data_IF_931707236521
#
_entry.id   IF_931707236521
#
_cell.length_a   1.000
_cell.length_b   1.000
_cell.length_c   1.000
_cell.angle_alpha   90.00
_cell.angle_beta   90.00
_cell.angle_gamma   90.00
#
_symmetry.space_group_name_H-M   'P 1'
#
loop_
_entity.id
_entity.type
_entity.pdbx_description
1 polymer ?
#
# COMPACT_ATOMS: atom_id res chain seq x y z
N UNK A 1 10.17 -18.89 19.42
CA UNK A 1 10.67 -18.05 17.86
C UNK A 1 9.20 -17.00 18.32
N UNK A 2 9.60 -15.75 18.74
CA UNK A 2 8.70 -14.70 18.72
C UNK A 2 8.11 -14.35 17.51
N UNK A 3 6.70 -14.32 17.62
CA UNK A 3 6.06 -13.64 16.38
C UNK A 3 6.51 -11.85 16.75
N UNK A 4 7.28 -11.62 15.62
CA UNK A 4 7.26 -9.79 15.52
C UNK A 4 6.05 -9.19 15.04
N UNK A 5 5.12 -9.21 16.12
CA UNK A 5 3.78 -8.89 15.79
C UNK A 5 3.90 -7.28 15.34
N UNK A 6 3.37 -6.79 14.42
CA UNK A 6 4.04 -4.84 14.20
C UNK A 6 2.48 -4.72 13.39
N UNK A 7 2.24 -3.61 13.27
CA UNK A 7 1.56 -3.07 12.15
C UNK A 7 1.79 -1.89 11.54
N UNK A 8 1.17 -1.80 10.11
CA UNK A 8 1.53 -0.02 9.72
C UNK A 8 0.35 0.57 9.87
N UNK A 9 0.29 1.73 9.84
CA UNK A 9 -0.05 2.47 9.58
C UNK A 9 -0.29 3.59 8.39
N UNK A 10 -1.10 3.48 7.02
CA UNK A 10 -0.65 3.94 5.89
C UNK A 10 -1.45 4.53 5.26
N UNK A 11 -1.38 5.62 4.40
CA UNK A 11 -2.48 6.37 3.66
C UNK A 11 -2.82 5.70 2.38
N UNK A 12 -3.67 4.53 1.64
CA UNK A 12 -3.06 3.76 0.86
C UNK A 12 -5.00 3.14 0.25
N UNK A 13 -4.61 1.89 -0.79
CA UNK A 13 -5.65 1.42 -1.60
C UNK A 13 -5.26 0.18 -1.94
N UNK A 14 -6.24 -0.19 -1.65
CA UNK A 14 -6.21 -2.24 -1.67
C UNK A 14 -5.81 -2.49 -3.59
N UNK A 15 -5.21 -3.16 -3.37
CA UNK A 15 -4.09 -3.72 -4.64
C UNK A 15 -4.32 -4.95 -5.56
N UNK A 16 -5.78 -5.70 -5.40
CA UNK A 16 -5.77 -6.64 -6.14
C UNK A 16 -5.64 -7.47 -6.94
N UNK A 17 -5.13 -8.36 -7.24
CA UNK A 17 -4.69 -8.92 -9.01
C UNK A 17 -5.24 -10.29 -8.82
N UNK A 18 -6.09 -10.36 -9.36
CA UNK A 18 -7.05 -12.10 -9.27
C UNK A 18 -6.11 -13.03 -10.61
N UNK A 19 -5.45 -12.10 -11.15
CA UNK A 19 -4.64 -12.90 -12.24
C UNK A 19 -3.57 -13.79 -10.93
N UNK A 20 -2.56 -12.78 -10.49
CA UNK A 20 -1.41 -13.12 -9.93
C UNK A 20 -1.86 -13.79 -8.51
N UNK A 21 -1.07 -14.80 -7.94
CA UNK A 21 -0.78 -14.72 -6.61
C UNK A 21 -0.39 -14.12 -5.58
N UNK A 22 -0.66 -14.04 -4.42
CA UNK A 22 -0.19 -12.36 -3.70
C UNK A 22 1.38 -12.21 -3.92
N UNK A 23 2.52 -13.51 -3.75
CA UNK A 23 3.54 -13.60 -3.82
C UNK A 23 4.35 -13.50 -5.29
N UNK A 24 3.44 -13.41 -5.94
CA UNK A 24 3.38 -12.88 -7.49
C UNK A 24 3.56 -11.67 -7.97
N UNK A 25 2.62 -11.11 -7.52
CA UNK A 25 2.14 -9.49 -7.45
C UNK A 25 3.60 -8.82 -6.30
N UNK A 26 3.65 -9.35 -5.52
CA UNK A 26 5.01 -8.71 -4.47
C UNK A 26 6.11 -8.82 -5.12
N UNK A 27 6.36 -9.97 -6.07
CA UNK A 27 7.73 -9.66 -7.20
C UNK A 27 7.54 -8.86 -8.13
N UNK A 28 6.51 -8.96 -9.04
CA UNK A 28 6.03 -7.17 -9.89
C UNK A 28 6.15 -6.13 -9.34
N UNK A 29 5.56 -6.17 -8.23
CA UNK A 29 5.72 -4.37 -7.59
C UNK A 29 7.15 -4.38 -7.56
N UNK A 30 8.20 -5.36 -6.67
CA UNK A 30 9.29 -5.06 -6.21
C UNK A 30 10.52 -4.72 -7.68
N UNK A 31 9.88 -5.30 -9.22
CA UNK A 31 10.61 -5.34 -10.16
C UNK A 31 9.88 -3.73 -10.96
N UNK A 32 9.25 -3.60 -11.35
CA UNK A 32 7.94 -2.58 -12.06
C UNK A 32 7.88 -1.46 -11.06
N UNK A 33 7.30 -1.77 -9.81
CA UNK A 33 6.92 -0.38 -8.77
C UNK A 33 7.93 0.94 -9.00
N UNK A 34 9.40 0.71 -9.42
CA UNK A 34 10.82 1.94 -9.35
C UNK A 34 10.56 2.52 -10.80
N UNK A 35 10.20 1.37 -12.09
CA UNK A 35 9.75 2.11 -12.76
C UNK A 35 8.86 3.15 -13.15
N UNK A 36 7.80 2.41 -12.51
CA UNK A 36 6.55 3.29 -12.47
C UNK A 36 6.28 4.20 -11.84
N UNK A 37 6.92 4.03 -10.40
CA UNK A 37 7.13 6.13 -10.35
C UNK A 37 8.07 6.60 -10.40
N UNK A 38 8.77 6.54 -11.17
CA UNK A 38 9.70 7.74 -12.22
C UNK A 38 8.80 7.93 -13.36
N UNK A 39 8.07 7.17 -14.52
CA UNK A 39 7.36 7.36 -15.27
C UNK A 39 6.13 8.41 -14.90
N UNK A 40 5.78 7.71 -13.93
CA UNK A 40 3.96 8.57 -12.93
C UNK A 40 4.46 9.97 -12.63
N UNK A 41 5.27 9.94 -12.40
CA UNK A 41 6.21 11.17 -11.27
C UNK A 41 4.97 11.05 -10.54
N UNK A 42 5.25 9.66 -9.38
CA UNK A 42 4.71 8.79 -7.88
C UNK A 42 5.78 8.68 -7.37
N UNK A 43 6.28 8.89 -6.39
CA UNK A 43 7.33 9.20 -5.60
C UNK A 43 7.50 8.37 -4.92
N UNK A 44 6.20 8.32 -3.77
CA UNK A 44 5.63 8.19 -2.59
C UNK A 44 5.21 7.47 -2.50
N UNK A 45 4.55 6.45 -3.44
CA UNK A 45 4.01 4.78 -3.50
C UNK A 45 4.88 4.31 -3.17
N UNK A 46 4.47 3.49 -2.08
CA UNK A 46 4.86 2.10 -1.59
C UNK A 46 4.15 1.07 -1.99
N UNK A 47 4.11 -0.04 -1.27
CA UNK A 47 3.35 -1.44 -1.42
C UNK A 47 3.70 -1.96 -0.07
N UNK A 48 2.67 -2.71 0.71
CA UNK A 48 2.48 -3.41 2.16
C UNK A 48 1.70 -4.39 2.17
N UNK A 49 2.49 -6.05 2.24
CA UNK A 49 1.22 -6.91 2.23
C UNK A 49 0.70 -7.23 3.63
N UNK A 50 -0.48 -7.75 3.76
CA UNK A 50 -0.70 -8.04 5.20
C UNK A 50 -1.73 -9.46 4.98
N UNK A 51 -1.25 -10.46 6.00
CA UNK A 51 -1.43 -12.00 6.05
C UNK A 51 -0.72 -12.89 6.16
N UNK A 52 -0.67 -14.36 7.00
CA UNK A 52 -0.30 -15.22 6.95
C UNK A 52 -0.11 -16.26 5.53
N UNK A 53 0.93 -16.43 4.22
CA UNK A 53 1.21 -17.27 3.57
C UNK A 53 0.24 -17.44 2.41
N UNK A 54 -1.01 -17.76 2.86
CA UNK A 54 -2.10 -18.05 2.09
C UNK A 54 -3.19 -17.26 1.57
N UNK A 55 -3.22 -16.03 2.59
CA UNK A 55 -4.81 -14.70 2.46
C UNK A 55 -3.49 -13.44 2.53
N UNK A 56 -2.64 -13.21 1.86
CA UNK A 56 -2.05 -12.32 1.52
C UNK A 56 -2.92 -11.12 1.04
N UNK A 57 -3.44 -9.98 1.49
CA UNK A 57 -4.21 -8.71 0.89
C UNK A 57 -2.65 -7.67 0.57
N UNK A 58 -2.42 -7.04 -0.34
CA UNK A 58 -1.62 -6.52 -1.02
C UNK A 58 -2.30 -4.71 -1.09
N UNK A 59 -1.64 -4.11 -0.66
CA UNK A 59 -2.01 -2.63 -0.39
C UNK A 59 -0.65 -1.51 -1.10
N UNK A 60 -1.28 -0.54 -2.40
CA UNK A 60 -0.48 0.60 -2.61
C UNK A 60 0.03 1.36 -1.65
N UNK A 61 0.63 1.99 -0.96
CA UNK A 61 0.40 2.81 0.03
C UNK A 61 1.74 4.08 -0.31
N UNK A 62 1.52 5.46 0.51
CA UNK A 62 2.64 6.26 0.55
C UNK A 62 3.03 6.56 1.77
N UNK A 63 2.23 7.45 2.95
CA UNK A 63 2.64 7.50 3.81
C UNK A 63 2.54 6.16 4.75
N UNK A 64 3.73 6.01 5.41
CA UNK A 64 3.08 4.71 5.92
C UNK A 64 4.09 4.87 7.42
N UNK A 65 3.49 4.41 8.88
CA UNK A 65 4.37 4.32 9.94
C UNK A 65 3.98 2.94 10.68
N UNK A 66 5.34 2.15 11.10
CA UNK A 66 5.72 1.26 11.72
C UNK A 66 4.39 0.88 13.41
N UNK A 67 3.97 0.48 13.80
CA UNK A 67 3.39 0.66 15.09
C UNK A 67 3.42 -0.57 15.81
N UNK A 68 4.51 -1.02 17.47
CA UNK A 68 4.47 -2.30 17.83
C UNK A 68 3.40 -2.43 18.23
N UNK A 69 3.36 -3.54 18.21
CA UNK A 69 1.85 -3.85 18.91
C UNK A 69 1.89 -4.10 20.77
N UNK A 70 0.45 -3.14 21.09
CA UNK A 70 0.36 -2.97 22.23
C UNK A 70 0.60 -1.44 22.97
N UNK A 71 1.73 -0.95 21.53
CA UNK A 71 1.50 0.47 20.85
C UNK A 71 0.17 1.13 20.98
N UNK A 72 -0.02 2.42 20.80
CA UNK A 72 -1.35 3.08 19.43
C UNK A 72 -0.25 3.99 18.91
N UNK A 73 -1.00 4.07 17.30
CA UNK A 73 -0.53 4.89 16.91
C UNK A 73 -1.42 6.32 16.60
N UNK A 74 -1.38 7.59 16.29
CA UNK A 74 -2.11 8.30 15.35
C UNK A 74 -1.68 9.03 14.41
N UNK A 75 -2.75 9.27 13.81
CA UNK A 75 -2.99 9.96 12.27
C UNK A 75 -3.27 10.99 12.89
N UNK A 76 -2.45 12.67 12.62
CA UNK A 76 -3.08 13.97 12.33
C UNK A 76 -3.43 14.41 11.36
N UNK A 77 -4.48 14.17 10.64
CA UNK A 77 -5.68 14.35 9.56
C UNK A 77 -5.12 15.98 8.67
N UNK A 78 -4.85 17.00 10.04
CA UNK A 78 -4.72 18.02 9.76
C UNK A 78 -3.21 18.01 9.20
N UNK A 79 -2.70 17.12 9.17
CA UNK A 79 -0.70 17.63 8.93
C UNK A 79 -0.77 17.00 7.25
N UNK A 80 -1.39 16.99 7.11
CA UNK A 80 -1.53 15.87 5.71
C UNK A 80 -2.68 16.67 4.43
N UNK A 81 -3.34 17.61 4.85
CA UNK A 81 -4.32 17.64 4.39
C UNK A 81 -3.90 18.29 2.64
N UNK A 82 -2.84 19.14 2.69
CA UNK A 82 -2.66 19.57 1.37
C UNK A 82 -1.89 18.49 0.71
N UNK A 83 -1.56 17.09 1.09
CA UNK A 83 -0.97 15.85 0.60
C UNK A 83 -1.87 15.25 -0.45
N UNK A 84 -3.16 14.85 0.46
CA UNK A 84 -4.37 13.69 0.42
C UNK A 84 -4.58 13.82 -1.44
N UNK A 85 -4.98 15.18 -2.02
CA UNK A 85 -4.83 15.42 -3.59
C UNK A 85 -4.04 14.29 -4.51
N UNK A 86 -2.56 14.52 -4.07
CA UNK A 86 -1.91 14.09 -4.68
C UNK A 86 -1.56 12.82 -4.71
N UNK A 87 -1.66 12.46 -3.47
CA UNK A 87 -1.70 10.70 -2.61
C UNK A 87 -2.50 10.12 -3.51
N UNK A 88 -4.27 10.51 -3.53
CA UNK A 88 -4.73 10.04 -4.57
C UNK A 88 -4.46 9.92 -6.16
N UNK A 89 -4.16 10.89 -6.62
CA UNK A 89 -3.32 10.74 -8.01
C UNK A 89 -2.63 9.94 -7.90
N UNK A 90 -1.66 9.88 -7.30
CA UNK A 90 -0.69 8.99 -7.43
C UNK A 90 -1.10 7.43 -7.20
N UNK A 91 -1.52 6.90 -5.81
CA UNK A 91 -2.15 5.84 -5.97
C UNK A 91 -3.02 5.42 -7.38
N UNK A 92 -3.81 6.02 -7.74
CA UNK A 92 -4.48 5.67 -8.09
C UNK A 92 -3.92 5.43 -9.82
N UNK A 93 -2.93 6.26 -10.37
CA UNK A 93 -2.40 6.43 -11.48
C UNK A 93 -1.50 5.26 -11.79
N UNK A 94 -0.77 4.89 -10.24
CA UNK A 94 -0.19 3.61 -10.29
C UNK A 94 -1.04 2.00 -10.23
N UNK A 95 -2.32 2.40 -9.75
CA UNK A 95 -2.51 1.21 -9.79
C UNK A 95 -3.32 0.79 -10.65
N UNK A 96 -4.21 1.97 -11.65
CA UNK A 96 -4.34 1.59 -13.14
C UNK A 96 -3.45 1.76 -14.27
N UNK A 97 -2.01 1.63 -14.06
CA UNK A 97 -0.79 1.41 -14.54
C UNK A 97 -0.67 -0.41 -13.76
N UNK A 98 -0.45 -0.93 -13.03
CA UNK A 98 -0.50 -2.08 -12.72
C UNK A 98 -1.42 -3.28 -13.42
N UNK A 99 -2.52 -2.68 -13.41
CA UNK A 99 -3.91 -3.68 -13.80
C UNK A 99 -4.03 -3.47 -15.42
N UNK A 100 -3.08 -2.72 -15.94
CA UNK A 100 -3.35 -2.21 -17.67
C UNK A 100 -4.44 -1.22 -17.77
N UNK A 101 -4.89 -0.24 -16.45
CA UNK A 101 -6.38 0.48 -17.34
C UNK A 101 -7.19 -0.07 -15.82
N UNK A 102 -7.99 1.06 -15.59
CA UNK A 102 -8.93 1.14 -15.04
C UNK A 102 -8.94 1.70 -13.79
N UNK A 103 -10.32 1.79 -12.94
CA UNK A 103 -10.32 2.62 -11.78
C UNK A 103 -10.09 1.53 -10.19
N UNK A 104 -9.49 1.87 -9.29
CA UNK A 104 -9.79 0.95 -8.26
C UNK A 104 -11.02 1.19 -7.44
N UNK A 105 -11.36 -0.58 -7.54
CA UNK A 105 -12.66 -0.83 -6.44
C UNK A 105 -13.05 0.02 -5.29
N UNK A 106 -11.71 0.70 -4.81
CA UNK A 106 -12.10 1.43 -3.53
C UNK A 106 -11.49 3.18 -4.00
N UNK A 107 -11.57 3.94 -2.49
CA UNK A 107 -10.68 5.00 -3.45
C UNK A 107 -9.84 4.91 -1.78
N UNK A 108 -8.62 5.66 -1.98
CA UNK A 108 -7.35 5.79 -1.26
C UNK A 108 -8.49 6.06 0.01
N UNK A 109 -7.34 5.74 1.68
CA UNK A 109 -7.26 5.97 2.71
C UNK A 109 -6.81 5.73 3.89
N UNK A 110 -7.04 6.14 5.21
CA UNK A 110 -6.20 5.64 5.72
C UNK A 110 -6.63 4.21 6.37
N UNK A 111 -5.35 3.18 6.11
CA UNK A 111 -5.51 1.96 6.56
C UNK A 111 -4.45 1.13 7.79
N UNK A 112 -4.86 0.24 8.50
CA UNK A 112 -4.17 -0.65 9.42
C UNK A 112 -3.75 -1.86 8.73
N UNK A 113 -2.82 -2.06 8.44
CA UNK A 113 -1.73 -3.20 7.82
C UNK A 113 -1.09 -4.15 9.25
N UNK A 114 -1.80 -5.26 9.43
CA UNK A 114 -1.11 -5.77 10.00
C UNK A 114 0.06 -6.96 9.37
N UNK A 115 1.68 -6.79 9.89
CA UNK A 115 2.39 -7.57 9.44
C UNK A 115 2.56 -8.75 10.50
N UNK A 116 2.20 -9.33 9.99
CA UNK A 116 1.62 -11.16 10.41
C UNK A 116 2.73 -11.91 9.57
N UNK A 117 4.03 -11.86 10.36
CA UNK A 117 5.20 -12.80 9.13
C UNK A 117 5.68 -13.75 10.53
#
# INVERSE_FOLDING_TARGET
>A
MGFSQTAFIAYGIEAPDDRLTPAQLARRLKADLPGLKTRLSAPEVDWLQAGDYDQDWTFLVTEHEQIELGRYGCVHLDANRGRYEEWDRQLIAVWSALRGGGAPQGRPGWVCVPDLS
#
